data_IF_343512671735
#
_entry.id   IF_343512671735
#
_cell.length_a   1.000
_cell.length_b   1.000
_cell.length_c   1.000
_cell.angle_alpha   90.00
_cell.angle_beta   90.00
_cell.angle_gamma   90.00
#
_symmetry.space_group_name_H-M   'P 1'
#
loop_
_entity.id
_entity.type
_entity.pdbx_description
1 polymer ?
#
# COMPACT_ATOMS: atom_id res chain seq x y z
N UNK A 1 4.73 -3.19 2.74
CA UNK A 1 4.56 -2.78 1.27
C UNK A 1 3.13 -3.35 1.05
N UNK A 2 2.22 -2.71 1.45
CA UNK A 2 1.38 -1.22 0.68
C UNK A 2 0.58 -0.60 2.04
N UNK A 3 0.85 0.52 1.95
CA UNK A 3 -0.35 1.83 2.61
C UNK A 3 0.00 2.85 1.94
N UNK A 4 -1.41 3.10 0.92
CA UNK A 4 -1.89 3.99 0.82
C UNK A 4 -3.20 4.50 1.93
N UNK A 5 -3.24 5.07 2.66
CA UNK A 5 -4.08 5.89 3.38
C UNK A 5 -5.92 5.20 3.32
N UNK A 6 -5.65 4.44 2.85
CA UNK A 6 -6.63 3.66 3.40
C UNK A 6 -6.84 2.78 4.77
N UNK A 7 -8.30 2.85 5.58
CA UNK A 7 -8.55 2.73 6.61
C UNK A 7 -8.50 1.20 6.77
N UNK A 8 -8.45 0.60 7.86
CA UNK A 8 -8.83 -0.62 7.67
C UNK A 8 -10.09 -1.40 7.39
N UNK A 9 -11.04 -0.63 7.22
CA UNK A 9 -12.06 -0.93 7.23
C UNK A 9 -11.98 -1.05 5.61
N UNK A 10 -11.38 0.09 4.69
CA UNK A 10 -11.51 0.04 3.33
C UNK A 10 -10.53 -0.93 2.69
N UNK A 11 -9.23 -1.65 3.72
CA UNK A 11 -8.63 -2.34 3.23
C UNK A 11 -9.74 -4.22 3.17
N UNK A 12 -9.84 -4.42 4.38
CA UNK A 12 -11.48 -5.44 4.73
C UNK A 12 -12.30 -5.59 3.16
N UNK A 13 -12.58 -4.41 2.87
CA UNK A 13 -13.88 -4.24 1.73
C UNK A 13 -13.64 -3.78 0.51
N UNK A 14 -12.33 -3.26 0.10
CA UNK A 14 -12.20 -2.85 -1.11
C UNK A 14 -10.77 -3.57 -1.69
N UNK A 15 -10.14 -4.44 -0.37
CA UNK A 15 -8.50 -5.24 -0.85
C UNK A 15 -7.94 -3.96 -1.05
N UNK A 16 -6.43 -4.63 -2.01
CA UNK A 16 -4.95 -3.85 -2.22
C UNK A 16 -5.19 -3.34 -3.68
N UNK A 17 -5.76 -2.56 -3.82
CA UNK A 17 -5.60 -1.98 -5.42
C UNK A 17 -4.42 -1.96 -6.07
N UNK A 18 -3.34 -2.71 -5.87
CA UNK A 18 -2.28 -3.10 -6.36
C UNK A 18 -1.65 -4.47 -5.73
N UNK A 19 -2.15 -4.68 -4.80
CA UNK A 19 -1.53 -6.53 -4.12
C UNK A 19 -3.05 -7.47 -4.44
N UNK A 20 -4.15 -7.28 -4.57
CA UNK A 20 -5.16 -7.93 -4.22
C UNK A 20 -4.83 -9.58 -5.00
N UNK A 21 -4.43 -9.59 -6.13
CA UNK A 21 -3.92 -10.63 -6.79
C UNK A 21 -2.96 -11.64 -5.98
N UNK A 22 -2.21 -11.09 -4.64
CA UNK A 22 -1.60 -11.75 -4.08
C UNK A 22 -1.80 -12.29 -2.96
N UNK A 23 -2.29 -11.00 -2.42
CA UNK A 23 -2.25 -10.90 -0.86
C UNK A 23 -3.50 -11.15 -0.03
N UNK A 24 -4.68 -11.25 -1.26
CA UNK A 24 -6.25 -11.93 -1.27
C UNK A 24 -6.92 -11.05 0.43
N UNK A 25 -6.08 -9.99 0.65
CA UNK A 25 -6.97 -9.48 1.56
C UNK A 25 -8.15 -9.10 1.92
N UNK A 26 -8.81 -8.58 0.79
CA UNK A 26 -10.70 -8.22 0.59
C UNK A 26 -11.52 -9.51 1.48
N UNK A 27 -12.27 -8.72 2.20
CA UNK A 27 -12.99 -9.67 3.40
C UNK A 27 -12.10 -10.66 4.45
N UNK A 28 -11.16 -10.52 4.58
CA UNK A 28 -10.27 -11.26 5.77
C UNK A 28 -8.96 -9.72 6.56
N UNK A 29 -10.18 -9.74 7.77
CA UNK A 29 -9.42 -8.36 8.52
C UNK A 29 -8.39 -8.86 9.08
N UNK A 30 -7.88 -10.17 9.36
CA UNK A 30 -6.75 -10.52 9.89
C UNK A 30 -5.40 -10.56 9.09
N UNK A 31 -5.54 -11.01 7.85
CA UNK A 31 -4.86 -10.90 7.02
C UNK A 31 -4.71 -9.11 6.54
N UNK A 32 -5.81 -8.18 6.64
CA UNK A 32 -5.52 -7.27 6.72
C UNK A 32 -4.58 -6.30 7.72
N UNK A 33 -4.41 -6.83 8.97
CA UNK A 33 -3.44 -6.84 10.07
C UNK A 33 -1.83 -7.08 9.93
N UNK A 34 -2.17 -8.65 9.25
CA UNK A 34 -0.73 -9.24 9.20
C UNK A 34 0.07 -8.13 8.03
N UNK A 35 -1.15 -7.92 6.65
CA UNK A 35 -0.47 -7.35 5.36
C UNK A 35 -0.06 -5.72 5.64
N UNK A 36 -0.51 -5.02 6.74
CA UNK A 36 -0.45 -4.07 6.71
C UNK A 36 -0.22 -3.68 8.06
N UNK A 37 0.84 -1.73 8.10
CA UNK A 37 1.28 -1.38 9.29
C UNK A 37 1.03 -0.18 9.59
N UNK A 38 0.36 0.51 10.65
CA UNK A 38 0.06 1.68 10.98
C UNK A 38 1.47 2.46 11.28
N UNK A 39 2.68 1.91 11.55
CA UNK A 39 4.40 2.65 11.71
C UNK A 39 4.57 2.56 10.22
N UNK A 40 4.44 4.26 10.10
CA UNK A 40 5.05 4.39 8.68
C UNK A 40 5.35 6.23 8.81
N UNK A 41 6.44 6.47 7.91
CA UNK A 41 7.01 7.77 7.85
C UNK A 41 6.92 8.48 6.31
N UNK A 42 6.71 9.66 7.02
CA UNK A 42 6.54 10.24 5.49
C UNK A 42 5.06 9.99 4.47
N UNK A 43 4.69 10.65 4.08
CA UNK A 43 3.72 10.46 3.02
C UNK A 43 4.09 11.05 1.92
N UNK A 44 3.11 10.31 0.61
CA UNK A 44 3.61 11.11 -0.95
C UNK A 44 2.31 10.90 -1.84
N UNK A 45 1.66 11.63 -2.10
CA UNK A 45 0.78 12.18 -2.94
C UNK A 45 1.05 11.41 -4.52
N UNK A 46 0.93 10.03 -4.89
CA UNK A 46 1.53 10.03 -6.47
C UNK A 46 0.27 10.29 -7.10
N UNK A 47 0.19 11.33 -8.11
CA UNK A 47 -0.37 11.07 -9.25
C UNK A 47 -0.41 10.75 -10.69
N UNK A 48 0.94 10.74 -11.10
CA UNK A 48 1.62 10.31 -12.46
C UNK A 48 2.33 9.42 -11.70
N UNK A 49 2.34 7.74 -11.55
CA UNK A 49 3.79 7.21 -11.66
C UNK A 49 4.54 6.54 -12.60
N UNK A 50 3.98 6.58 -13.77
CA UNK A 50 4.61 6.51 -15.06
C UNK A 50 5.66 7.72 -15.41
N UNK A 51 5.62 9.06 -14.98
CA UNK A 51 6.12 10.24 -15.42
C UNK A 51 6.85 10.68 -14.26
N UNK A 52 7.04 10.34 -12.87
CA UNK A 52 7.58 10.75 -11.82
C UNK A 52 8.95 9.72 -11.59
N UNK A 53 9.24 10.46 -11.25
CA UNK A 53 11.00 10.49 -10.80
C UNK A 53 10.71 10.01 -8.99
N UNK A 54 9.81 10.51 -8.45
CA UNK A 54 9.61 10.28 -6.79
C UNK A 54 8.99 8.34 -6.85
N UNK A 55 8.42 8.28 -8.07
CA UNK A 55 8.05 7.34 -8.40
C UNK A 55 8.87 6.16 -8.74
N UNK A 56 10.28 6.38 -9.92
CA UNK A 56 11.27 5.64 -9.77
C UNK A 56 12.28 5.49 -8.58
N UNK A 57 12.27 6.46 -7.82
CA UNK A 57 13.01 6.07 -6.55
C UNK A 57 12.09 5.18 -5.83
N UNK A 58 11.03 5.30 -5.26
CA UNK A 58 10.14 4.61 -4.66
C UNK A 58 9.93 2.99 -4.84
N UNK A 59 10.32 3.04 -6.23
CA UNK A 59 9.61 1.51 -6.82
C UNK A 59 8.02 1.47 -6.97
N UNK A 60 7.92 2.22 -7.02
CA UNK A 60 6.06 2.56 -7.46
C UNK A 60 5.73 3.41 -8.50
N UNK A 61 6.59 3.05 -9.20
CA UNK A 61 6.19 3.46 -11.08
C UNK A 61 4.96 2.61 -12.02
N UNK A 62 5.00 1.55 -11.34
CA UNK A 62 4.20 0.47 -12.16
C UNK A 62 2.60 0.65 -11.12
N UNK A 63 2.42 0.97 -10.27
CA UNK A 63 1.73 1.29 -9.06
C UNK A 63 0.48 1.89 -9.36
N UNK A 64 -0.67 1.99 -9.05
CA UNK A 64 -2.11 3.03 -9.40
C UNK A 64 -2.28 4.10 -8.98
N UNK A 65 -2.51 5.58 -9.33
CA UNK A 65 -2.22 6.74 -8.46
C UNK A 65 -2.79 7.07 -7.63
N UNK A 66 -2.34 7.54 -6.28
CA UNK A 66 -2.58 8.07 -4.82
C UNK A 66 -1.48 8.44 -4.30
N UNK A 67 -1.74 7.61 -2.77
CA UNK A 67 -0.88 8.49 -1.58
C UNK A 67 0.00 7.00 -1.19
N UNK A 68 1.34 6.83 -1.01
CA UNK A 68 1.80 6.42 -0.14
C UNK A 68 2.96 6.50 0.68
N UNK A 69 3.55 5.53 1.62
CA UNK A 69 4.24 5.75 2.61
C UNK A 69 5.38 5.82 1.81
N UNK A 70 6.11 6.71 2.66
CA UNK A 70 7.85 6.91 2.49
C UNK A 70 8.46 6.07 2.94
N UNK A 71 8.20 5.76 4.24
CA UNK A 71 9.15 4.01 4.58
C UNK A 71 7.38 3.26 5.97
N UNK A 72 7.68 2.53 5.71
CA UNK A 72 6.77 1.76 6.45
C UNK A 72 7.64 0.32 7.42
N UNK A 73 7.99 0.82 8.81
CA UNK A 73 7.84 -0.53 9.36
C UNK A 73 7.00 -1.66 9.97
N UNK A 74 7.90 -3.17 9.37
CA UNK A 74 7.08 -4.24 9.44
C UNK A 74 7.68 -4.55 8.36
N UNK A 75 7.46 -5.99 8.94
CA UNK A 75 7.26 -7.36 7.76
C UNK A 75 6.32 -7.91 7.85
N UNK A 76 6.06 -8.46 6.06
CA UNK A 76 4.85 -9.74 5.69
C UNK A 76 5.47 -10.50 6.54
N UNK A 77 4.59 -11.43 6.85
CA UNK A 77 4.62 -13.00 7.95
C UNK A 77 5.05 -13.84 6.47
N UNK A 78 6.34 -14.63 6.67
CA UNK A 78 6.65 -15.33 5.62
C UNK A 78 5.81 -16.82 4.70
#
# INVERSE_FOLDING_TARGET
MVIFPKTIDQFEYDGCDNCESYLQMKGNREMVYECTSSSFDGVIAMMSPEDSWVAKWQRIGNFKAGVYAVTVTGRLPP
#
